data_IF_631435460587
#
_entry.id   IF_631435460587
#
_cell.length_a   1.000
_cell.length_b   1.000
_cell.length_c   1.000
_cell.angle_alpha   90.00
_cell.angle_beta   90.00
_cell.angle_gamma   90.00
#
_symmetry.space_group_name_H-M   'P 1'
#
loop_
_entity.id
_entity.type
_entity.pdbx_description
1 polymer ?
#
# COMPACT_ATOMS: atom_id res chain seq x y z
N UNK A 1 68.72 -24.33 -18.68
CA UNK A 1 68.05 -24.71 -16.93
C UNK A 1 67.39 -23.34 -16.88
N UNK A 2 66.45 -22.51 -16.70
CA UNK A 2 65.94 -21.63 -16.44
C UNK A 2 65.07 -21.40 -15.22
N UNK A 3 66.15 -20.47 -14.70
CA UNK A 3 64.64 -20.48 -13.31
C UNK A 3 63.57 -19.91 -13.02
N UNK A 4 62.90 -20.98 -12.65
CA UNK A 4 61.59 -20.59 -12.22
C UNK A 4 61.51 -19.02 -10.85
N UNK A 5 61.05 -18.17 -11.65
CA UNK A 5 60.48 -17.19 -10.56
C UNK A 5 59.65 -17.34 -9.46
N UNK A 6 59.84 -17.18 -8.17
CA UNK A 6 58.61 -17.53 -7.16
C UNK A 6 58.10 -16.14 -7.02
N UNK A 7 56.55 -16.22 -7.57
CA UNK A 7 55.74 -14.95 -7.30
C UNK A 7 55.44 -14.99 -5.43
N UNK A 8 55.93 -14.19 -4.79
CA UNK A 8 55.62 -14.38 -3.35
C UNK A 8 54.30 -12.81 -3.55
N UNK A 9 53.45 -13.73 -3.25
CA UNK A 9 52.08 -12.84 -3.11
C UNK A 9 51.86 -11.84 -1.55
N UNK A 10 52.34 -11.20 -1.28
CA UNK A 10 52.31 -10.60 -0.06
C UNK A 10 50.97 -10.87 0.37
N UNK A 11 50.97 -11.70 1.87
CA UNK A 11 49.48 -11.62 2.37
C UNK A 11 49.53 -10.05 2.71
N UNK A 12 49.66 -9.09 2.36
CA UNK A 12 48.77 -7.45 2.51
C UNK A 12 47.97 -7.08 1.77
N UNK A 13 48.12 -7.67 -0.05
CA UNK A 13 47.31 -7.57 -0.84
C UNK A 13 45.92 -8.37 -0.46
N UNK A 14 46.11 -9.87 -0.16
CA UNK A 14 44.42 -10.54 0.04
C UNK A 14 44.13 -9.83 1.10
N UNK A 15 44.77 -9.78 2.58
CA UNK A 15 44.03 -9.01 3.39
C UNK A 15 42.83 -7.52 2.94
N UNK A 16 44.01 -6.77 2.09
CA UNK A 16 42.95 -5.61 1.80
C UNK A 16 41.29 -6.10 0.93
N UNK A 17 42.07 -7.38 0.04
CA UNK A 17 40.49 -7.35 -1.17
C UNK A 17 39.38 -8.08 0.20
N UNK A 18 39.66 -9.00 1.08
CA UNK A 18 39.10 -9.17 2.03
C UNK A 18 38.10 -8.01 2.84
N UNK A 19 38.93 -7.19 3.59
CA UNK A 19 37.74 -6.26 3.78
C UNK A 19 37.15 -5.03 3.23
N UNK A 20 37.99 -4.94 1.74
CA UNK A 20 37.05 -4.47 0.65
C UNK A 20 35.78 -5.05 0.40
N UNK A 21 35.87 -6.54 -0.09
CA UNK A 21 34.67 -7.09 -0.02
C UNK A 21 33.05 -6.98 1.45
N UNK A 22 33.91 -7.28 2.63
CA UNK A 22 33.44 -7.09 3.95
C UNK A 22 33.00 -5.50 4.11
N UNK A 23 33.20 -4.87 3.60
CA UNK A 23 32.47 -3.21 3.43
C UNK A 23 31.94 -3.13 2.43
N UNK A 24 31.75 -3.44 1.56
CA UNK A 24 31.01 -3.78 0.48
C UNK A 24 29.14 -4.47 0.83
N UNK A 25 29.55 -5.81 1.90
CA UNK A 25 28.54 -6.15 1.97
C UNK A 25 27.91 -5.59 2.87
N UNK A 26 28.11 -4.36 4.43
CA UNK A 26 27.95 -3.78 4.98
C UNK A 26 26.71 -2.48 4.19
N UNK A 27 26.70 -2.14 3.16
CA UNK A 27 26.17 -1.27 2.39
C UNK A 27 25.31 -1.49 1.46
N UNK A 28 24.70 -2.91 2.15
CA UNK A 28 23.31 -3.34 1.69
C UNK A 28 22.10 -3.56 2.76
N UNK A 29 22.16 -2.11 3.81
CA UNK A 29 21.00 -1.69 4.49
C UNK A 29 20.62 -0.88 3.98
N UNK A 30 19.75 -0.95 3.05
CA UNK A 30 18.42 -0.42 2.59
C UNK A 30 17.66 -0.80 3.84
N UNK A 31 16.92 0.74 4.15
CA UNK A 31 16.17 0.75 4.75
C UNK A 31 15.11 0.75 3.78
N UNK A 32 14.96 -0.58 3.77
CA UNK A 32 13.30 -1.01 3.04
C UNK A 32 12.15 -0.35 3.54
N UNK A 33 11.67 0.62 2.86
CA UNK A 33 10.12 1.08 3.72
C UNK A 33 9.77 0.16 4.22
N UNK A 34 8.70 0.15 5.32
CA UNK A 34 7.91 -0.71 5.66
C UNK A 34 7.51 -1.29 4.96
N UNK A 35 7.08 -3.01 5.23
CA UNK A 35 6.18 -3.67 4.24
C UNK A 35 4.44 -2.92 4.39
N UNK A 36 4.10 -3.11 3.34
CA UNK A 36 2.74 -2.80 3.63
C UNK A 36 2.28 -3.87 3.62
N UNK A 37 1.35 -3.65 5.41
CA UNK A 37 0.46 -4.63 5.62
C UNK A 37 -1.30 -3.97 5.60
N UNK A 38 -1.91 -5.26 5.81
CA UNK A 38 -3.73 -4.74 5.86
C UNK A 38 -4.23 -5.92 7.09
N UNK A 39 -4.65 -5.38 7.68
CA UNK A 39 -5.26 -5.74 8.82
C UNK A 39 -4.68 -6.84 9.55
N UNK A 40 -3.54 -6.28 9.75
CA UNK A 40 -2.12 -7.38 10.13
C UNK A 40 -0.79 -8.19 9.61
N UNK A 41 -1.59 -8.71 8.22
CA UNK A 41 -1.12 -9.58 7.34
C UNK A 41 -0.05 -8.32 6.16
N UNK A 42 1.07 -9.05 6.15
CA UNK A 42 1.87 -8.47 4.82
C UNK A 42 0.88 -8.35 3.64
N UNK A 43 1.32 -7.87 3.01
CA UNK A 43 0.49 -7.25 1.13
C UNK A 43 1.59 -7.86 0.74
N UNK A 44 0.90 -9.07 -0.33
CA UNK A 44 1.96 -9.64 -1.35
C UNK A 44 2.02 -8.69 -2.90
N UNK A 45 2.69 -8.90 -3.87
CA UNK A 45 2.89 -8.43 -4.85
C UNK A 45 1.63 -9.07 -5.62
N UNK A 46 1.11 -10.38 -5.54
CA UNK A 46 -0.55 -11.01 -5.94
C UNK A 46 -1.64 -10.25 -5.60
N UNK A 47 -1.83 -9.94 -4.19
CA UNK A 47 -2.41 -9.45 -3.89
C UNK A 47 -2.76 -7.72 -4.37
N UNK A 48 -1.87 -6.91 -4.63
CA UNK A 48 -1.61 -6.14 -5.46
C UNK A 48 -2.18 -6.25 -6.85
N UNK A 49 -2.04 -7.15 -7.51
CA UNK A 49 -2.00 -7.59 -8.96
C UNK A 49 -3.66 -7.63 -8.94
N UNK A 50 -3.94 -8.63 -8.08
CA UNK A 50 -5.68 -9.34 -7.79
C UNK A 50 -6.27 -7.75 -7.66
N UNK A 51 -5.92 -6.91 -6.57
CA UNK A 51 -6.55 -5.76 -6.19
C UNK A 51 -6.97 -4.44 -7.43
N UNK A 52 -5.59 -4.59 -7.88
CA UNK A 52 -5.63 -3.67 -9.48
C UNK A 52 -6.71 -4.51 -9.99
N UNK A 53 -6.49 -5.06 -10.63
CA UNK A 53 -7.98 -5.94 -11.45
C UNK A 53 -9.07 -5.76 -10.87
N UNK A 54 -9.49 -6.19 -9.97
CA UNK A 54 -10.66 -5.66 -9.11
C UNK A 54 -10.97 -4.37 -8.69
N UNK A 55 -10.37 -3.21 -8.77
CA UNK A 55 -10.96 -2.14 -8.63
C UNK A 55 -11.03 -1.56 -9.67
N UNK A 56 -10.46 -1.66 -10.97
CA UNK A 56 -11.00 -1.57 -12.04
C UNK A 56 -11.84 -1.93 -12.53
N UNK A 57 -12.43 -2.78 -12.30
CA UNK A 57 -13.88 -3.43 -12.69
C UNK A 57 -14.77 -2.86 -11.67
N UNK A 58 -14.88 -2.98 -10.33
CA UNK A 58 -15.50 -2.69 -9.27
C UNK A 58 -15.79 -1.17 -9.05
N UNK A 59 -14.42 -0.61 -8.87
CA UNK A 59 -14.71 0.76 -8.53
C UNK A 59 -13.87 1.70 -8.79
N UNK A 60 -13.33 2.08 -9.98
CA UNK A 60 -12.60 3.04 -10.98
C UNK A 60 -13.97 4.36 -11.67
N UNK A 61 -14.93 3.27 -11.76
CA UNK A 61 -16.07 3.76 -12.42
C UNK A 61 -16.62 5.38 -11.65
N UNK A 62 -16.26 4.93 -10.56
CA UNK A 62 -16.32 6.22 -9.29
C UNK A 62 -15.54 6.95 -8.68
N UNK A 63 -14.28 6.29 -7.88
CA UNK A 63 -13.06 6.77 -7.94
C UNK A 63 -11.89 7.22 -8.56
N UNK A 64 -12.36 6.98 -10.25
CA UNK A 64 -11.51 6.99 -11.07
C UNK A 64 -10.22 5.58 -11.79
N UNK A 65 -9.90 5.75 -12.44
CA UNK A 65 -9.26 4.94 -13.18
C UNK A 65 -7.47 5.21 -12.16
N UNK A 66 -7.32 5.73 -12.25
CA UNK A 66 -6.38 6.59 -11.31
C UNK A 66 -6.08 7.10 -10.19
N UNK A 67 -7.16 6.46 -9.45
CA UNK A 67 -7.22 6.65 -7.95
C UNK A 67 -7.65 8.22 -7.18
N UNK A 68 -7.93 9.40 -8.34
CA UNK A 68 -8.23 10.37 -8.48
C UNK A 68 -9.26 10.70 -8.13
N UNK A 69 -10.31 10.19 -7.58
CA UNK A 69 -12.12 10.63 -7.16
C UNK A 69 -12.60 11.21 -8.49
N UNK A 70 -13.64 11.66 -8.07
CA UNK A 70 -14.69 12.69 -8.66
C UNK A 70 -14.35 13.91 -8.58
N UNK A 71 -14.75 14.97 -9.70
CA UNK A 71 -14.39 16.40 -9.18
C UNK A 71 -15.41 17.06 -7.91
N UNK A 72 -14.65 17.67 -7.53
CA UNK A 72 -14.67 18.78 -6.09
C UNK A 72 -15.76 18.10 -5.04
N UNK A 73 -14.49 16.35 -5.08
CA UNK A 73 -15.39 15.69 -4.11
C UNK A 73 -15.83 16.29 -2.61
N UNK A 74 -14.88 17.31 -2.32
CA UNK A 74 -15.66 17.99 -1.05
C UNK A 74 -16.85 18.41 -0.82
N UNK A 75 -17.33 18.68 -1.73
CA UNK A 75 -18.68 19.53 -2.18
C UNK A 75 -19.90 18.43 -2.23
N UNK A 76 -21.05 18.47 -1.42
CA UNK A 76 -22.00 18.05 -2.06
C UNK A 76 -22.64 18.36 -3.75
N UNK A 77 -23.16 17.37 -4.13
CA UNK A 77 -23.61 17.42 -5.34
C UNK A 77 -25.40 18.47 -4.64
N UNK A 78 -26.16 18.51 -5.65
CA UNK A 78 -27.46 19.03 -5.62
C UNK A 78 -28.55 18.26 -4.96
N UNK A 79 -28.38 16.67 -5.07
CA UNK A 79 -29.15 15.60 -4.49
C UNK A 79 -28.79 15.70 -2.94
N UNK A 80 -28.16 16.12 -2.20
CA UNK A 80 -27.03 16.14 -0.96
C UNK A 80 -25.94 15.33 -0.65
N UNK A 81 -26.00 14.10 -1.80
CA UNK A 81 -24.60 13.32 -1.76
C UNK A 81 -23.13 13.88 -1.80
N UNK A 82 -22.36 12.63 -1.37
CA UNK A 82 -21.06 13.73 -1.84
C UNK A 82 -20.61 12.54 -3.05
N UNK A 83 -19.63 13.23 -3.72
CA UNK A 83 -18.55 12.64 -5.13
C UNK A 83 -17.96 11.63 -4.35
N UNK A 84 -17.70 10.41 -5.52
CA UNK A 84 -16.61 9.58 -4.59
C UNK A 84 -15.26 10.89 -4.39
N UNK A 85 -14.50 10.57 -3.04
CA UNK A 85 -13.38 10.71 -3.13
C UNK A 85 -12.40 9.80 -3.88
N UNK A 86 -10.92 10.61 -3.82
CA UNK A 86 -9.92 9.90 -3.90
C UNK A 86 -9.07 9.17 -3.12
N UNK A 87 -8.48 7.93 -4.00
CA UNK A 87 -7.89 7.06 -2.87
C UNK A 87 -6.80 7.41 -3.11
N UNK A 88 -5.87 8.17 -3.83
CA UNK A 88 -4.55 8.67 -3.72
C UNK A 88 -4.25 9.43 -2.79
N UNK A 89 -3.00 9.80 -2.81
CA UNK A 89 -2.31 10.73 -1.52
C UNK A 89 -2.96 11.98 -1.63
N UNK A 90 -3.83 12.58 -2.64
CA UNK A 90 -5.03 13.91 -1.82
C UNK A 90 -6.18 13.46 -1.45
N UNK A 91 -6.66 12.09 -1.53
CA UNK A 91 -7.55 11.93 -0.60
C UNK A 91 -7.48 12.24 0.49
N UNK A 92 -8.44 11.50 1.37
CA UNK A 92 -8.63 11.20 2.87
C UNK A 92 -8.60 9.87 3.17
N UNK A 93 -8.28 8.30 2.41
CA UNK A 93 -8.80 7.40 2.87
C UNK A 93 -7.64 6.92 3.81
N UNK A 94 -6.48 7.62 3.66
CA UNK A 94 -5.52 6.90 4.63
C UNK A 94 -5.60 7.39 5.98
N UNK A 95 -6.76 8.19 6.50
CA UNK A 95 -6.96 8.81 7.35
C UNK A 95 -8.29 7.83 8.48
N UNK A 96 -8.39 6.49 7.46
CA UNK A 96 -8.89 5.64 7.91
C UNK A 96 -7.98 4.42 8.26
N UNK A 97 -8.05 3.79 9.76
CA UNK A 97 -7.77 2.40 9.63
C UNK A 97 -8.18 1.42 8.96
N UNK A 98 -7.05 0.15 8.73
CA UNK A 98 -7.78 -0.49 8.10
C UNK A 98 -9.06 -1.59 8.18
N UNK A 99 -9.23 -1.69 9.58
CA UNK A 99 -10.99 -2.22 10.06
C UNK A 99 -11.87 -1.28 9.59
N UNK A 100 -11.72 -0.11 9.93
CA UNK A 100 -12.30 0.97 9.32
C UNK A 100 -13.08 0.27 7.57
N UNK A 101 -11.98 0.80 6.58
CA UNK A 101 -12.07 0.87 5.52
C UNK A 101 -12.21 -0.48 5.05
N UNK A 102 -11.93 -1.60 5.61
CA UNK A 102 -12.54 -3.26 5.11
C UNK A 102 -13.86 -3.21 5.22
N UNK A 103 -14.65 -2.20 6.48
CA UNK A 103 -15.85 -2.32 7.05
C UNK A 103 -16.54 -1.59 5.94
N UNK A 104 -15.94 -0.01 5.84
CA UNK A 104 -17.09 0.60 5.03
C UNK A 104 -16.73 0.24 3.25
N UNK A 105 -15.99 -0.62 3.23
CA UNK A 105 -15.94 -1.24 1.79
C UNK A 105 -16.67 -2.61 1.88
N UNK A 106 -16.87 -3.11 2.47
CA UNK A 106 -17.79 -4.60 2.79
C UNK A 106 -19.60 -4.05 2.55
N UNK A 107 -19.80 -3.12 3.80
CA UNK A 107 -21.13 -2.44 4.08
C UNK A 107 -21.88 -1.02 3.30
N UNK A 108 -20.69 -0.42 2.67
CA UNK A 108 -21.19 0.91 1.93
C UNK A 108 -21.22 1.57 3.19
N UNK A 109 -20.68 2.65 2.74
CA UNK A 109 -21.15 4.34 3.57
C UNK A 109 -22.67 3.96 4.56
N UNK A 110 -23.46 3.91 3.60
CA UNK A 110 -24.67 3.96 4.25
C UNK A 110 -25.10 3.12 5.50
N UNK A 111 -24.20 1.81 5.16
CA UNK A 111 -24.25 0.55 6.13
C UNK A 111 -23.72 0.95 7.18
N UNK A 112 -22.49 1.72 7.44
CA UNK A 112 -21.88 2.11 8.39
C UNK A 112 -22.17 3.48 9.30
N UNK A 113 -22.98 4.53 8.22
CA UNK A 113 -23.60 5.65 8.80
C UNK A 113 -25.09 6.20 8.48
N UNK A 114 -26.09 5.10 9.45
CA UNK A 114 -27.43 4.63 9.35
C UNK A 114 -28.12 6.56 8.77
N UNK A 115 -28.58 6.74 7.89
CA UNK A 115 -29.23 7.88 7.76
C UNK A 115 -28.54 8.72 6.28
N UNK A 116 -27.46 8.37 6.27
CA UNK A 116 -26.22 9.25 5.26
C UNK A 116 -26.58 8.30 4.06
N UNK A 117 -27.01 8.96 3.25
CA UNK A 117 -27.24 8.92 2.30
C UNK A 117 -26.14 8.84 0.25
N UNK A 118 -25.81 7.68 0.06
CA UNK A 118 -24.30 7.76 -0.33
C UNK A 118 -24.32 6.81 -1.83
N UNK A 119 -23.79 7.18 -2.89
CA UNK A 119 -23.81 6.12 -4.21
C UNK A 119 -23.06 5.23 -3.91
N UNK A 120 -22.47 4.98 -2.89
CA UNK A 120 -21.32 3.71 -2.38
C UNK A 120 -22.20 2.44 -2.10
N UNK A 121 -21.84 1.33 -3.15
CA UNK A 121 -22.70 0.56 -2.54
C UNK A 121 -22.02 -0.62 -1.48
N UNK A 122 -22.74 -1.95 -0.64
CA UNK A 122 -22.17 -2.21 -0.43
C UNK A 122 -21.30 -3.61 -0.84
N UNK A 123 -20.05 -3.82 -0.86
CA UNK A 123 -19.22 -5.00 -1.52
C UNK A 123 -18.96 -6.36 -1.02
N UNK A 124 -19.98 -6.56 0.32
CA UNK A 124 -20.10 -8.10 0.65
C UNK A 124 -20.82 -9.01 0.17
N UNK A 125 -21.73 -8.55 -0.94
CA UNK A 125 -22.56 -9.90 -1.54
C UNK A 125 -22.03 -9.69 -3.07
N UNK A 126 -20.92 -9.09 -3.45
CA UNK A 126 -20.27 -9.05 -4.97
C UNK A 126 -19.05 -9.36 -5.05
N UNK A 127 -18.29 -9.29 -3.75
CA UNK A 127 -17.00 -9.20 -3.57
C UNK A 127 -16.63 -10.47 -1.87
N UNK A 128 -16.05 -11.24 -2.45
CA UNK A 128 -15.12 -12.32 -1.28
C UNK A 128 -14.55 -11.33 -0.32
N UNK A 129 -14.30 -11.67 0.71
CA UNK A 129 -13.58 -10.81 1.93
C UNK A 129 -11.97 -10.87 1.65
N UNK A 130 -11.59 -11.96 1.00
CA UNK A 130 -9.71 -11.79 0.26
C UNK A 130 -9.86 -10.87 -0.82
N UNK A 131 -11.15 -10.55 -1.30
CA UNK A 131 -11.08 -9.84 -2.57
C UNK A 131 -10.89 -8.16 -2.79
N UNK A 132 -12.52 -8.03 -1.45
CA UNK A 132 -11.90 -6.86 -0.83
C UNK A 132 -10.68 -6.27 -0.25
N UNK A 133 -10.02 -7.52 0.67
CA UNK A 133 -8.60 -7.25 0.94
C UNK A 133 -7.70 -6.68 0.12
N UNK A 134 -7.85 -7.68 -1.04
CA UNK A 134 -6.83 -7.37 -1.79
C UNK A 134 -7.37 -5.86 -2.66
N UNK A 135 -8.58 -5.35 -3.20
CA UNK A 135 -8.64 -3.89 -3.63
C UNK A 135 -7.81 -3.11 -2.22
N UNK A 136 -7.95 -3.20 -1.30
CA UNK A 136 -7.92 -1.87 0.04
C UNK A 136 -6.07 -2.17 -0.23
N UNK A 137 -5.42 -3.42 -0.50
CA UNK A 137 -3.99 -3.63 -0.45
C UNK A 137 -3.28 -2.93 -1.79
N UNK A 138 -4.20 -2.95 -3.00
CA UNK A 138 -3.75 -2.35 -4.22
C UNK A 138 -4.06 -0.51 -3.60
N UNK A 139 -4.93 -0.04 -3.37
CA UNK A 139 -5.05 1.26 -2.57
C UNK A 139 -4.31 1.60 -2.23
N UNK A 140 -3.54 0.84 -1.14
CA UNK A 140 -2.33 1.09 -0.02
C UNK A 140 -1.03 0.93 -0.42
N UNK A 141 -0.68 0.32 -1.39
CA UNK A 141 0.24 -0.05 -2.04
C UNK A 141 0.65 1.10 -3.16
N UNK A 142 -0.37 2.06 -3.08
CA UNK A 142 0.25 3.38 -4.43
C UNK A 142 0.55 4.54 -3.56
N UNK A 143 0.23 4.53 -2.16
CA UNK A 143 0.34 5.59 -1.31
C UNK A 143 2.00 5.45 -1.30
N UNK A 144 2.26 6.94 -1.18
CA UNK A 144 3.66 7.47 -1.04
C UNK A 144 3.95 7.41 0.83
N UNK A 145 5.21 7.21 0.82
CA UNK A 145 5.44 6.71 2.33
C UNK A 145 5.02 7.23 3.45
N UNK A 146 4.64 8.64 3.04
CA UNK A 146 4.23 9.34 4.12
C UNK A 146 2.48 8.93 4.69
N UNK A 147 1.82 8.64 3.77
CA UNK A 147 0.69 8.44 3.60
C UNK A 147 0.40 7.08 4.72
N UNK A 148 1.57 6.15 4.12
CA UNK A 148 1.35 4.62 4.60
C UNK A 148 1.53 4.52 5.99
N UNK A 149 3.20 5.43 6.25
CA UNK A 149 3.32 5.61 7.89
C UNK A 149 2.43 6.15 8.42
N UNK A 150 1.39 7.08 8.12
CA UNK A 150 0.61 7.86 9.08
C UNK A 150 -0.72 7.36 9.27
N UNK A 151 -0.98 5.98 7.93
CA UNK A 151 -2.19 5.19 8.20
C UNK A 151 -1.85 4.02 8.50
N UNK A 152 -0.84 3.76 9.03
CA UNK A 152 0.05 2.37 10.09
C UNK A 152 -0.22 2.64 11.34
N UNK A 153 0.14 4.38 11.77
CA UNK A 153 -0.23 4.97 12.95
C UNK A 153 -1.76 4.45 13.37
N UNK A 154 -2.34 5.11 12.56
CA UNK A 154 -4.08 5.34 12.88
C UNK A 154 -4.63 3.94 12.89
N UNK A 155 -4.22 2.74 12.50
CA UNK A 155 -4.36 1.39 12.32
C UNK A 155 -3.87 0.83 13.77
N UNK A 156 -2.63 1.62 14.35
CA UNK A 156 -2.53 0.77 15.37
C UNK A 156 -3.14 0.97 16.43
N UNK A 157 -4.05 2.42 16.65
CA UNK A 157 -4.16 3.21 17.49
C UNK A 157 -6.22 2.98 17.33
N UNK A 158 -6.42 2.41 16.70
CA UNK A 158 -7.80 1.69 16.38
C UNK A 158 -8.29 0.80 16.84
N UNK A 159 -7.44 0.05 18.10
CA UNK A 159 -7.80 -0.97 19.05
C UNK A 159 -7.69 -0.85 20.19
N UNK A 160 -7.75 0.41 20.79
CA UNK A 160 -7.64 1.09 22.29
C UNK A 160 -9.03 1.21 22.39
#
# INVERSE_FOLDING_TARGET
>A
MKPLATVLVSGAAVAALVVIAALAQQRGGEVSAPAVTLLGEPVTAEDVAVGRDLYAANCASCHGANLEGQADWMRRLENGRMPAPPHDETGHTWHHADRQLFTITSLGVGGVMPGYDSDMPAFQDVLAEEQIRAVLAYIKSTWPERQRTFQADVTANDGG
#
